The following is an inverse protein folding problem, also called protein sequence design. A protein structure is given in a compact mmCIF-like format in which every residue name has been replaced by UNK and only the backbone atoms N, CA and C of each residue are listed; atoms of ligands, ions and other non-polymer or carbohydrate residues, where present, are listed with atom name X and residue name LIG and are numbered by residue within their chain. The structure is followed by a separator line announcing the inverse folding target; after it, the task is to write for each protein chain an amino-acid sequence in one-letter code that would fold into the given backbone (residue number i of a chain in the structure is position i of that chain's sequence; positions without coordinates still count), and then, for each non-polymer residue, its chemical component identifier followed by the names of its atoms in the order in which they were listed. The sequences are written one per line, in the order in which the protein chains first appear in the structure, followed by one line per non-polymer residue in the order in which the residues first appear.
data_IF_541291425835
#
_entry.id   IF_541291425835
#
_cell.length_a   1.000
_cell.length_b   1.000
_cell.length_c   1.000
_cell.angle_alpha   90.00
_cell.angle_beta   90.00
_cell.angle_gamma   90.00
#
_symmetry.space_group_name_H-M   'P 1'
#
loop_
_entity.id
_entity.type
_entity.pdbx_description
1 polymer ?
#
# COMPACT_ATOMS: atom_id res chain seq x y z
N UNK A 1 -18.31 -24.68 -19.38
CA UNK A 1 -17.94 -25.53 -18.19
C UNK A 1 -15.99 -26.07 -18.05
N UNK A 2 -15.48 -25.27 -17.22
CA UNK A 2 -14.35 -25.25 -16.63
C UNK A 2 -13.55 -24.46 -16.88
N UNK A 3 -13.43 -23.61 -16.05
CA UNK A 3 -11.94 -22.54 -15.77
C UNK A 3 -10.47 -22.79 -16.08
N UNK A 4 -10.41 -23.94 -16.79
CA UNK A 4 -9.39 -24.31 -16.85
C UNK A 4 -8.20 -23.65 -17.76
N UNK A 5 -8.35 -22.12 -17.76
CA UNK A 5 -7.82 -21.20 -18.38
C UNK A 5 -7.87 -19.42 -17.50
N UNK A 6 -7.15 -19.58 -16.47
CA UNK A 6 -7.48 -18.29 -15.49
C UNK A 6 -6.17 -17.68 -16.05
N UNK A 7 -5.68 -17.78 -17.40
CA UNK A 7 -4.64 -17.40 -18.27
C UNK A 7 -5.10 -16.57 -19.51
N UNK A 8 -5.90 -15.69 -19.54
CA UNK A 8 -6.90 -14.51 -20.25
C UNK A 8 -6.21 -13.27 -19.58
N UNK A 9 -5.63 -12.52 -20.69
CA UNK A 9 -4.70 -11.11 -20.89
C UNK A 9 -5.61 -10.87 -19.53
N UNK A 10 -7.21 -10.56 -19.70
CA UNK A 10 -7.88 -9.37 -18.61
C UNK A 10 -8.25 -10.52 -17.38
N UNK A 11 -7.93 -11.88 -17.26
CA UNK A 11 -7.87 -11.90 -16.10
C UNK A 11 -6.33 -11.92 -15.54
N UNK A 12 -5.07 -11.91 -16.00
CA UNK A 12 -4.08 -11.63 -15.59
C UNK A 12 -3.87 -9.49 -15.29
N UNK A 13 -4.52 -8.77 -16.01
CA UNK A 13 -4.38 -7.60 -15.54
C UNK A 13 -5.40 -7.33 -14.39
N UNK A 14 -6.68 -8.27 -14.65
CA UNK A 14 -7.60 -7.98 -12.85
C UNK A 14 -6.42 -8.22 -11.78
N UNK A 15 -5.64 -9.64 -12.33
CA UNK A 15 -4.86 -9.86 -10.78
C UNK A 15 -4.15 -8.84 -9.90
N UNK A 16 -3.48 -8.28 -11.27
CA UNK A 16 -2.30 -7.40 -11.16
C UNK A 16 -3.11 -6.20 -10.48
N UNK A 17 -3.89 -5.54 -11.00
CA UNK A 17 -5.14 -4.39 -10.27
C UNK A 17 -5.78 -4.95 -8.92
N UNK A 18 -5.97 -6.15 -9.05
CA UNK A 18 -6.25 -6.61 -7.32
C UNK A 18 -5.08 -5.65 -6.11
N UNK A 19 -3.72 -6.53 -7.00
CA UNK A 19 -2.67 -6.75 -6.11
C UNK A 19 -2.25 -5.26 -5.65
N UNK A 20 -2.12 -4.14 -6.64
CA UNK A 20 -1.77 -2.78 -6.22
C UNK A 20 -2.95 -2.24 -5.50
N UNK A 21 -4.31 -2.70 -5.71
CA UNK A 21 -5.34 -1.98 -4.59
C UNK A 21 -5.48 -2.27 -3.34
N UNK A 22 -5.10 -3.77 -3.44
CA UNK A 22 -4.32 -4.31 -1.95
C UNK A 22 -3.70 -3.70 -0.99
N UNK A 23 -2.19 -3.27 -1.92
CA UNK A 23 -1.03 -2.61 -1.50
C UNK A 23 -1.51 -0.67 -1.25
N UNK A 24 -2.20 -0.63 -2.25
CA UNK A 24 -2.52 0.81 -1.74
C UNK A 24 -3.20 1.27 -0.62
N UNK A 25 -4.42 -0.08 -0.03
CA UNK A 25 -5.05 0.27 0.70
C UNK A 25 -4.36 -0.35 2.02
N UNK A 26 -3.21 -0.96 1.79
CA UNK A 26 -2.09 -1.44 2.90
C UNK A 26 -1.30 -0.49 3.50
N UNK A 27 -1.02 0.80 2.72
CA UNK A 27 -0.60 1.89 2.58
C UNK A 27 -1.29 3.24 3.17
N UNK A 28 -2.78 3.03 2.81
CA UNK A 28 -3.40 4.05 3.56
C UNK A 28 -3.99 3.54 4.96
N UNK A 29 -4.08 2.24 5.11
CA UNK A 29 -4.24 1.76 6.87
C UNK A 29 -3.28 1.76 7.36
N UNK A 30 -1.87 2.02 6.82
CA UNK A 30 -0.36 2.37 7.67
C UNK A 30 -0.46 4.14 8.24
N UNK A 31 -1.19 4.73 6.90
CA UNK A 31 -1.54 6.11 7.15
C UNK A 31 -1.90 6.32 8.44
N UNK A 32 -3.17 5.92 8.65
CA UNK A 32 -4.25 5.56 9.61
C UNK A 32 -3.69 5.16 10.69
N UNK A 33 -3.07 4.37 10.68
CA UNK A 33 -2.77 4.30 11.87
C UNK A 33 -1.25 5.24 12.61
N UNK A 34 -0.46 5.65 12.03
CA UNK A 34 0.56 6.54 12.38
C UNK A 34 -0.27 8.01 12.83
N UNK A 35 -1.04 8.24 12.15
CA UNK A 35 -1.91 9.75 12.48
C UNK A 35 -2.63 8.90 13.76
N UNK A 36 -3.34 8.18 14.40
CA UNK A 36 -3.70 7.59 15.67
C UNK A 36 -2.99 7.55 16.76
N UNK A 37 -2.37 7.35 15.75
CA UNK A 37 -0.60 7.44 17.13
C UNK A 37 0.13 8.72 17.48
N UNK A 38 0.23 9.22 16.50
CA UNK A 38 0.49 11.29 16.90
C UNK A 38 -0.43 11.74 17.15
N UNK A 39 -1.74 11.73 17.26
CA UNK A 39 -2.76 12.02 18.11
C UNK A 39 -2.54 11.61 19.80
N UNK A 40 -1.69 10.24 20.11
CA UNK A 40 -1.51 10.14 21.28
C UNK A 40 -2.98 9.07 21.97
N UNK A 41 -3.36 8.46 20.58
CA UNK A 41 -4.16 7.17 20.82
C UNK A 41 -3.40 6.20 20.76
N UNK A 42 -3.48 5.08 22.02
CA UNK A 42 -2.67 3.68 21.72
C UNK A 42 -3.44 2.61 21.80
N UNK A 43 -2.67 1.80 21.04
CA UNK A 43 -3.74 0.43 20.78
C UNK A 43 -3.11 -0.42 22.00
N UNK A 44 -4.28 -1.15 22.54
CA UNK A 44 -4.01 -2.00 23.83
C UNK A 44 -3.14 -2.81 23.51
N UNK A 45 -1.88 -3.16 23.99
CA UNK A 45 -1.17 -4.38 23.85
C UNK A 45 -1.92 -5.87 23.67
N UNK A 46 -1.66 -6.35 22.49
CA UNK A 46 -1.64 -7.60 22.51
C UNK A 46 -1.46 -8.46 20.65
N UNK A 47 -1.11 -9.50 21.47
CA UNK A 47 0.85 -10.63 20.48
C UNK A 47 -0.03 -10.41 18.99
N UNK A 48 -1.74 -10.55 18.95
CA UNK A 48 -2.11 -9.90 17.51
C UNK A 48 -2.14 -8.33 16.84
N UNK A 49 -2.07 -7.75 17.81
CA UNK A 49 -2.26 -6.23 17.45
C UNK A 49 -0.58 -5.93 16.79
N UNK A 50 0.16 -6.20 17.59
CA UNK A 50 1.72 -6.24 17.12
C UNK A 50 2.08 -6.83 15.80
N UNK A 51 1.69 -8.34 15.67
CA UNK A 51 2.01 -8.75 14.96
C UNK A 51 1.23 -8.44 13.36
N UNK A 52 0.06 -7.61 13.38
CA UNK A 52 -0.33 -6.76 12.34
C UNK A 52 0.18 -5.54 11.90
N UNK A 53 0.86 -4.75 13.27
CA UNK A 53 1.22 -3.38 13.11
C UNK A 53 2.80 -4.09 12.61
N UNK A 54 3.77 -4.66 13.23
CA UNK A 54 5.00 -4.99 12.48
C UNK A 54 4.47 -5.44 10.99
N UNK A 55 3.54 -6.32 10.64
CA UNK A 55 3.41 -7.26 9.32
C UNK A 55 3.05 -5.45 8.35
N UNK A 56 2.76 -4.17 8.65
CA UNK A 56 1.85 -3.37 8.38
C UNK A 56 3.32 -2.24 7.85
N UNK A 57 3.76 -2.28 8.83
CA UNK A 57 5.18 -1.66 8.71
C UNK A 57 6.60 -2.44 7.72
N UNK A 58 6.51 -3.59 7.99
CA UNK A 58 7.68 -4.37 7.17
C UNK A 58 6.85 -4.77 5.86
N UNK A 59 6.13 -4.17 5.02
CA UNK A 59 5.55 -4.66 4.15
C UNK A 59 5.00 -2.96 3.79
N UNK A 60 4.90 -1.87 3.93
CA UNK A 60 4.83 -0.28 3.65
C UNK A 60 6.04 -0.02 4.17
N UNK A 61 7.01 0.02 4.90
CA UNK A 61 8.20 0.62 5.08
C UNK A 61 9.23 1.16 4.04
N UNK A 62 9.29 -0.34 3.46
CA UNK A 62 10.85 -0.13 2.43
C UNK A 62 10.30 0.63 1.21
N UNK A 63 8.99 0.57 0.85
CA UNK A 63 8.38 1.68 -0.11
C UNK A 63 8.36 2.93 0.18
N UNK A 64 7.83 3.47 1.23
CA UNK A 64 8.10 4.59 1.39
C UNK A 64 9.07 5.17 1.72
N UNK A 65 10.51 4.14 2.63
CA UNK A 65 11.58 4.86 2.60
C UNK A 65 12.22 5.28 1.41
N UNK A 66 11.55 5.17 -0.10
CA UNK A 66 11.89 5.28 -1.28
C UNK A 66 11.65 6.85 -1.23
N UNK A 67 10.15 7.01 -0.75
CA UNK A 67 10.13 8.93 -0.56
C UNK A 67 9.68 9.43 0.36
N UNK A 68 10.36 9.22 1.39
CA UNK A 68 11.26 10.04 2.33
C UNK A 68 12.57 9.97 2.01
N UNK A 69 13.24 9.61 1.21
CA UNK A 69 14.73 10.37 0.51
C UNK A 69 14.50 11.49 -0.05
N UNK A 70 12.95 11.47 -0.92
CA UNK A 70 13.04 13.12 -1.57
C UNK A 70 12.33 14.08 -0.95
N UNK A 71 11.46 13.68 -0.12
CA UNK A 71 10.12 14.31 0.56
C UNK A 71 10.59 14.33 2.08
N UNK A 72 11.69 14.55 2.78
CA UNK A 72 11.83 14.26 4.34
C UNK A 72 10.27 14.81 4.81
N UNK A 73 10.31 14.13 6.09
CA UNK A 73 9.05 14.71 6.81
C UNK A 73 9.35 15.91 7.58
N UNK A 74 7.90 16.28 7.65
CA UNK A 74 7.68 18.42 7.75
C UNK A 74 7.35 17.98 9.23
N UNK A 75 8.24 18.22 10.57
CA UNK A 75 7.84 17.99 11.58
C UNK A 75 7.14 16.04 11.65
N UNK A 76 6.29 16.15 12.50
CA UNK A 76 5.97 15.44 12.74
C UNK A 76 5.00 14.81 11.97
N UNK A 77 4.50 15.56 10.78
CA UNK A 77 3.42 14.92 9.57
C UNK A 77 4.58 14.34 8.44
N UNK A 78 4.09 12.94 8.36
CA UNK A 78 4.60 12.32 6.82
C UNK A 78 3.63 12.39 5.99
N UNK A 79 4.12 13.44 5.21
CA UNK A 79 3.40 14.12 3.87
C UNK A 79 3.78 12.25 2.58
N UNK A 80 5.03 12.57 2.74
CA UNK A 80 5.60 11.04 1.81
C UNK A 80 4.68 9.95 1.44
N UNK A 81 3.61 9.33 2.26
CA UNK A 81 2.51 8.66 1.81
C UNK A 81 1.36 8.53 0.61
N UNK A 82 1.69 10.36 0.46
CA UNK A 82 0.78 10.81 0.01
C UNK A 82 0.69 10.61 -1.55
N UNK A 83 2.42 11.11 -1.27
CA UNK A 83 2.88 11.25 -3.17
C UNK A 83 3.04 9.47 -3.51
N UNK A 84 3.51 8.77 -2.23
CA UNK A 84 3.40 7.08 -2.65
C UNK A 84 2.46 6.60 -3.26
N UNK A 85 1.21 6.96 -2.92
CA UNK A 85 0.08 6.52 -3.08
C UNK A 85 -0.41 7.25 -4.75
N UNK A 86 -0.22 8.89 -4.76
CA UNK A 86 -0.16 9.01 -6.31
C UNK A 86 0.73 8.00 -7.42
N UNK A 87 1.86 8.40 -6.79
CA UNK A 87 2.73 7.26 -7.81
C UNK A 87 2.22 6.27 -8.02
N UNK A 88 2.14 5.57 -7.20
CA UNK A 88 1.40 4.29 -7.47
C UNK A 88 -0.32 4.18 -8.05
N UNK A 89 -0.42 4.58 -7.72
CA UNK A 89 -1.79 4.74 -8.76
C UNK A 89 -1.46 4.97 -10.13
N UNK A 90 -1.24 6.26 -10.47
CA UNK A 90 -0.01 5.94 -11.85
C UNK A 90 0.48 5.13 -12.23
N UNK A 91 1.03 4.18 -11.65
CA UNK A 91 2.01 3.00 -12.27
C UNK A 91 1.07 1.43 -11.96
N UNK A 92 -0.19 1.69 -11.22
CA UNK A 92 -0.68 0.77 -12.11
C UNK A 92 -1.95 0.63 -12.96
N UNK A 93 -2.46 2.17 -13.08
CA UNK A 93 -3.05 2.17 -14.66
C UNK A 93 -2.28 2.31 -15.12
N UNK A 94 -0.84 2.40 -15.82
CA UNK A 94 0.35 1.92 -16.80
C UNK A 94 0.27 0.38 -16.98
N UNK A 95 0.31 0.20 -16.24
CA UNK A 95 0.86 -1.37 -16.06
C UNK A 95 -0.42 -2.38 -16.52
N UNK A 96 -1.90 -2.33 -15.34
CA UNK A 96 -2.90 -2.74 -16.23
C UNK A 96 -3.35 -2.78 -17.20
N UNK A 97 -3.40 -1.27 -17.98
CA UNK A 97 -3.74 -0.90 -19.41
C UNK A 97 -2.69 -1.37 -20.27
N UNK A 98 -1.46 -1.64 -19.92
CA UNK A 98 -0.74 -2.37 -21.21
C UNK A 98 -0.53 -3.43 -20.92
N UNK A 99 -1.30 -4.85 -19.71
CA UNK A 99 -1.18 -5.99 -20.07
C UNK A 99 -2.52 -6.25 -20.42
N UNK A 100 -3.81 -5.36 -20.62
CA UNK A 100 -5.07 -5.73 -20.82
C UNK A 100 -5.49 -5.37 -22.07
N UNK A 101 -4.36 -4.45 -22.47
CA UNK A 101 -4.59 -4.35 -24.33
C UNK A 101 -3.81 -5.46 -25.35
#
# INVERSE_FOLDING_TARGET
MISLAALTRGDVANYVDALFTVYIVLIFIYILLNWIFAMGARVPYSRYTDAIINFLRDVVEPYLRIFRRFIPPLGMFDFSPIIAIIVLYFIRMLIVNAIAG
#
